data_IF_099329145135
#
_entry.id   IF_099329145135
#
_cell.length_a   1.000
_cell.length_b   1.000
_cell.length_c   1.000
_cell.angle_alpha   90.00
_cell.angle_beta   90.00
_cell.angle_gamma   90.00
#
_symmetry.space_group_name_H-M   'P 1'
#
loop_
_entity.id
_entity.type
_entity.pdbx_description
1 polymer ?
#
# COMPACT_ATOMS: atom_id res chain seq x y z
N UNK A 1 12.76 27.91 7.29
CA UNK A 1 13.40 27.07 5.80
C UNK A 1 14.41 27.08 6.44
N UNK A 2 14.93 25.94 6.16
CA UNK A 2 16.24 24.65 5.91
C UNK A 2 17.11 25.44 5.40
N UNK A 3 18.16 25.63 6.11
CA UNK A 3 19.63 26.24 5.33
C UNK A 3 20.68 25.27 4.84
N UNK A 4 20.62 24.85 3.05
CA UNK A 4 21.26 24.48 2.62
C UNK A 4 22.82 24.75 2.28
N UNK A 5 23.80 23.86 2.32
CA UNK A 5 24.80 24.38 2.19
C UNK A 5 25.72 24.77 1.04
N UNK A 6 26.31 25.40 0.89
CA UNK A 6 27.09 26.19 -0.42
C UNK A 6 28.13 24.78 -0.81
N UNK A 7 27.65 24.41 -2.07
CA UNK A 7 28.43 23.28 -2.63
C UNK A 7 28.07 23.65 -4.05
N UNK A 8 29.17 23.50 -4.95
CA UNK A 8 29.21 23.64 -6.00
C UNK A 8 28.77 22.49 -6.92
N UNK A 9 29.39 21.14 -6.63
CA UNK A 9 29.07 20.09 -7.33
C UNK A 9 29.25 18.75 -5.72
N UNK A 10 27.71 18.67 -5.65
CA UNK A 10 27.41 17.69 -4.73
C UNK A 10 27.53 15.80 -4.97
N UNK A 11 28.17 15.32 -5.20
CA UNK A 11 28.20 14.26 -5.67
C UNK A 11 27.29 13.06 -4.71
N UNK A 12 26.20 12.63 -4.66
CA UNK A 12 25.10 11.61 -4.28
C UNK A 12 25.56 10.58 -4.12
N UNK A 13 26.47 10.16 -5.26
CA UNK A 13 27.44 8.66 -5.39
C UNK A 13 28.49 8.86 -4.06
N UNK A 14 29.27 9.32 -4.00
CA UNK A 14 29.92 9.49 -2.95
C UNK A 14 29.83 9.48 -1.48
N UNK A 15 28.84 9.23 -1.26
CA UNK A 15 28.21 9.34 0.19
C UNK A 15 27.98 8.00 0.62
N UNK A 16 28.51 7.26 1.78
CA UNK A 16 29.03 6.35 1.83
C UNK A 16 27.45 5.37 2.06
N UNK A 17 26.97 4.63 2.38
CA UNK A 17 25.86 4.14 2.75
C UNK A 17 26.15 4.33 4.67
N UNK A 18 24.59 4.22 5.18
CA UNK A 18 25.11 4.88 6.97
C UNK A 18 25.09 3.60 7.96
N UNK A 19 24.74 2.32 6.87
CA UNK A 19 24.97 1.41 7.60
C UNK A 19 26.52 0.84 7.78
N UNK A 20 27.65 1.33 7.07
CA UNK A 20 28.95 0.88 6.60
C UNK A 20 29.64 2.63 8.22
N UNK A 21 28.66 3.24 8.67
CA UNK A 21 29.37 4.02 10.57
C UNK A 21 29.55 2.94 11.15
N UNK A 22 29.40 1.63 10.60
CA UNK A 22 29.62 0.51 11.64
C UNK A 22 30.99 0.06 11.64
N UNK A 23 31.59 0.29 10.94
CA UNK A 23 33.54 0.28 10.65
C UNK A 23 34.09 1.01 10.85
N UNK A 24 33.52 1.98 11.70
CA UNK A 24 34.34 3.45 12.41
C UNK A 24 34.73 2.90 13.89
N UNK A 25 35.84 3.65 14.49
CA UNK A 25 36.33 3.17 15.79
C UNK A 25 34.88 3.91 16.59
N UNK A 26 34.61 3.39 17.39
CA UNK A 26 33.25 3.58 18.76
C UNK A 26 33.15 4.76 19.10
N UNK A 27 34.12 5.73 19.18
CA UNK A 27 34.08 6.70 20.03
C UNK A 27 34.11 8.09 18.30
N UNK A 28 34.46 8.02 16.97
CA UNK A 28 34.07 8.46 16.21
C UNK A 28 32.81 8.17 16.09
N UNK A 29 32.28 7.19 16.00
CA UNK A 29 30.64 6.65 15.29
C UNK A 29 30.05 6.79 16.13
N UNK A 30 30.15 7.25 17.77
CA UNK A 30 29.31 7.98 18.90
C UNK A 30 29.10 9.76 18.25
N UNK A 31 30.52 9.57 18.03
CA UNK A 31 30.17 11.49 17.48
C UNK A 31 29.70 12.05 16.57
N UNK A 32 29.60 10.72 15.34
CA UNK A 32 28.76 11.22 14.20
C UNK A 32 27.28 10.65 14.07
N UNK A 33 26.91 9.65 15.07
CA UNK A 33 25.57 9.31 15.56
C UNK A 33 24.71 10.72 16.39
N UNK A 34 26.02 11.69 17.19
CA UNK A 34 25.42 12.61 17.98
C UNK A 34 25.27 13.82 17.05
N UNK A 35 26.38 13.78 15.90
CA UNK A 35 26.45 15.03 14.87
C UNK A 35 25.17 14.86 13.89
N UNK A 36 24.48 13.53 13.79
CA UNK A 36 23.36 13.32 13.24
C UNK A 36 22.10 13.37 13.32
N UNK A 37 22.23 13.19 14.53
CA UNK A 37 20.68 13.07 15.60
C UNK A 37 20.59 14.57 15.73
N UNK A 38 21.62 15.03 16.02
CA UNK A 38 21.43 16.67 16.67
C UNK A 38 20.87 17.80 15.26
N UNK A 39 21.26 17.48 14.29
CA UNK A 39 21.31 18.19 12.37
C UNK A 39 19.42 17.95 12.29
N UNK A 40 19.28 16.42 12.68
CA UNK A 40 18.12 15.45 12.72
C UNK A 40 17.15 16.20 13.35
N UNK A 41 17.06 16.54 14.31
CA UNK A 41 16.28 17.00 15.51
C UNK A 41 15.87 18.29 15.26
N UNK A 42 16.83 19.07 14.99
CA UNK A 42 16.54 20.72 15.08
C UNK A 42 16.32 20.99 13.56
N UNK A 43 16.06 20.26 12.42
CA UNK A 43 15.58 20.28 10.72
C UNK A 43 17.00 20.74 10.24
N UNK A 44 18.30 20.92 10.71
CA UNK A 44 19.17 21.65 9.94
C UNK A 44 20.14 20.46 9.64
N UNK A 45 20.71 21.04 8.08
CA UNK A 45 21.57 20.16 7.43
C UNK A 45 23.04 20.80 7.86
N UNK A 46 23.28 22.05 7.84
CA UNK A 46 25.05 22.60 8.19
C UNK A 46 24.57 23.08 9.17
N UNK A 47 25.74 22.75 10.02
CA UNK A 47 26.16 23.65 11.55
C UNK A 47 26.02 25.39 11.28
N UNK A 48 25.29 25.75 11.16
CA UNK A 48 25.47 27.40 10.83
C UNK A 48 24.18 27.85 11.80
N UNK A 49 24.40 29.18 12.23
CA UNK A 49 22.92 29.68 12.71
C UNK A 49 23.01 31.35 12.17
N UNK A 50 21.96 31.13 11.32
CA UNK A 50 21.90 31.98 10.03
C UNK A 50 23.31 32.00 9.32
N UNK A 51 23.85 33.61 9.31
CA UNK A 51 25.24 33.70 8.61
C UNK A 51 25.95 33.83 9.53
N UNK A 52 26.35 32.73 10.57
CA UNK A 52 27.12 32.49 11.86
C UNK A 52 27.68 30.96 11.71
N UNK A 53 29.28 30.77 11.40
CA UNK A 53 29.71 29.43 10.88
C UNK A 53 29.82 28.78 12.49
N UNK A 54 29.10 27.66 13.04
CA UNK A 54 29.93 27.25 13.87
C UNK A 54 31.21 26.79 14.25
N UNK A 55 31.99 27.26 14.99
CA UNK A 55 33.62 26.96 15.40
C UNK A 55 33.53 25.28 15.69
N UNK A 56 34.15 24.47 15.83
CA UNK A 56 34.83 22.73 15.89
C UNK A 56 34.59 23.03 17.89
N UNK A 57 34.30 23.97 18.46
CA UNK A 57 33.85 23.73 19.96
C UNK A 57 32.60 24.37 20.01
N UNK A 58 32.22 25.32 19.61
CA UNK A 58 30.26 25.47 19.23
C UNK A 58 29.68 24.19 19.11
N UNK A 59 30.19 23.68 17.98
CA UNK A 59 29.76 22.00 17.73
C UNK A 59 29.62 21.27 18.84
N UNK A 60 30.96 20.88 18.91
CA UNK A 60 31.15 20.32 20.72
C UNK A 60 29.89 20.21 21.44
N UNK A 61 29.85 21.59 21.91
CA UNK A 61 28.84 22.25 22.59
C UNK A 61 27.09 21.94 21.94
N UNK A 62 27.19 22.28 21.02
CA UNK A 62 26.10 21.92 20.62
C UNK A 62 25.25 20.44 20.12
N UNK A 63 26.33 19.24 20.08
CA UNK A 63 26.31 18.01 20.35
C UNK A 63 26.25 17.45 21.50
N UNK A 64 26.46 18.45 22.66
CA UNK A 64 26.50 17.54 23.84
C UNK A 64 27.81 16.70 24.32
N UNK A 65 29.05 17.11 23.16
CA UNK A 65 30.25 16.18 22.96
C UNK A 65 31.48 17.03 23.78
N UNK A 66 32.68 15.92 24.32
CA UNK A 66 33.82 16.57 24.47
C UNK A 66 34.70 17.64 23.20
N UNK A 67 34.90 18.99 23.48
CA UNK A 67 35.68 19.31 22.29
C UNK A 67 36.72 18.65 21.79
N UNK A 68 37.76 17.91 22.85
CA UNK A 68 38.85 17.63 22.53
C UNK A 68 38.71 16.04 22.07
N UNK A 69 37.51 15.34 22.36
CA UNK A 69 37.04 14.17 21.38
C UNK A 69 36.40 14.71 20.13
N UNK A 70 35.74 15.40 19.63
CA UNK A 70 35.38 16.21 18.52
C UNK A 70 36.78 16.15 17.51
N UNK A 71 37.74 16.90 18.15
CA UNK A 71 38.68 16.91 17.28
C UNK A 71 39.42 16.17 16.78
N UNK A 72 39.70 15.40 17.43
CA UNK A 72 40.12 13.88 17.41
C UNK A 72 39.30 13.04 16.34
N UNK A 73 38.13 13.02 16.27
CA UNK A 73 37.27 12.35 15.39
C UNK A 73 36.66 12.91 14.11
N UNK A 74 36.65 14.12 14.66
CA UNK A 74 35.87 14.80 13.46
C UNK A 74 36.83 14.64 11.76
N UNK A 75 38.05 14.49 11.88
CA UNK A 75 38.49 14.35 10.70
C UNK A 75 38.29 12.81 9.88
N UNK A 76 38.12 11.93 11.22
CA UNK A 76 37.81 10.45 10.70
C UNK A 76 36.50 10.83 10.10
N UNK A 77 35.39 10.87 10.64
CA UNK A 77 34.61 11.18 10.16
C UNK A 77 34.32 11.71 8.45
N UNK A 78 34.96 13.23 8.46
CA UNK A 78 35.59 13.54 7.50
C UNK A 78 36.33 13.12 6.27
N UNK A 79 37.11 12.05 6.45
CA UNK A 79 37.47 11.32 5.44
C UNK A 79 36.49 9.82 5.09
N UNK A 80 36.05 9.41 6.41
CA UNK A 80 35.02 8.47 5.47
C UNK A 80 33.93 8.82 4.81
N UNK A 81 33.77 9.95 4.75
CA UNK A 81 32.37 10.89 4.14
C UNK A 81 31.03 11.00 4.89
N UNK A 82 31.01 10.41 6.73
CA UNK A 82 29.95 10.69 7.08
C UNK A 82 29.38 12.03 7.45
N UNK A 83 30.46 13.03 7.64
CA UNK A 83 30.18 14.65 7.47
C UNK A 83 31.47 15.05 6.42
N UNK A 84 31.02 16.51 6.22
CA UNK A 84 31.90 16.94 5.01
C UNK A 84 31.68 18.56 5.40
N UNK A 85 32.76 19.19 5.12
CA UNK A 85 32.68 20.53 4.90
C UNK A 85 32.24 21.28 3.66
N UNK A 86 31.45 22.35 3.80
CA UNK A 86 30.70 23.41 2.59
C UNK A 86 32.22 24.53 2.30
N UNK A 87 31.64 24.87 0.94
CA UNK A 87 32.73 25.58 0.51
C UNK A 87 33.56 26.62 1.09
N UNK A 88 32.27 27.20 2.20
CA UNK A 88 33.05 28.55 2.76
C UNK A 88 33.28 27.86 4.46
N UNK A 89 33.37 26.09 3.98
CA UNK A 89 34.28 25.89 5.32
C UNK A 89 33.09 25.16 7.19
N UNK A 90 32.06 25.59 6.41
CA UNK A 90 30.95 25.34 7.89
C UNK A 90 30.43 23.63 7.41
N UNK A 91 30.17 22.95 8.86
CA UNK A 91 30.02 21.56 8.72
C UNK A 91 28.70 21.12 8.37
N UNK A 92 28.85 20.31 7.67
CA UNK A 92 27.29 19.69 7.21
C UNK A 92 27.53 18.32 6.82
N UNK A 93 25.60 17.85 7.20
CA UNK A 93 26.31 16.22 6.72
C UNK A 93 25.25 15.71 5.55
N UNK A 94 26.19 15.15 4.61
CA UNK A 94 26.08 14.92 3.34
C UNK A 94 24.99 14.06 2.94
N UNK A 95 24.56 13.32 3.93
CA UNK A 95 23.51 12.32 4.45
C UNK A 95 22.16 12.89 4.48
N UNK A 96 22.21 14.10 5.26
CA UNK A 96 20.66 15.22 5.13
C UNK A 96 20.70 16.09 3.96
N UNK A 97 21.56 15.98 3.22
CA UNK A 97 21.46 16.66 2.02
C UNK A 97 21.01 16.33 1.00
N UNK A 98 21.50 14.84 0.87
CA UNK A 98 20.79 13.96 0.20
C UNK A 98 19.44 13.80 0.59
N UNK A 99 19.03 13.87 1.54
CA UNK A 99 17.43 13.47 1.89
C UNK A 99 17.01 14.67 1.66
N UNK A 100 17.04 15.88 1.64
CA UNK A 100 16.58 16.81 1.06
C UNK A 100 16.80 17.57 0.04
N UNK A 101 17.85 17.37 -0.80
CA UNK A 101 17.69 16.97 -2.56
C UNK A 101 16.90 16.20 -2.79
N UNK A 102 16.22 15.05 -2.80
CA UNK A 102 15.76 13.99 -2.79
C UNK A 102 14.17 14.37 -2.60
N UNK A 103 13.96 15.23 -1.16
CA UNK A 103 12.42 15.50 -0.84
C UNK A 103 12.21 16.74 -2.19
N UNK A 104 13.39 17.84 -2.53
CA UNK A 104 12.56 18.85 -3.46
C UNK A 104 12.56 18.42 -4.53
N UNK A 105 13.12 17.35 -4.68
CA UNK A 105 12.85 16.75 -6.27
C UNK A 105 11.00 16.07 -6.17
N UNK A 106 11.04 15.41 -5.32
CA UNK A 106 10.02 14.96 -4.98
C UNK A 106 8.67 16.01 -5.21
N UNK A 107 8.78 17.31 -3.76
CA UNK A 107 8.35 18.38 -4.35
C UNK A 107 7.78 19.39 -5.80
N UNK A 108 9.30 19.40 -6.53
CA UNK A 108 9.20 19.54 -7.69
C UNK A 108 8.06 18.47 -8.77
N UNK A 109 8.31 16.96 -8.31
CA UNK A 109 8.10 16.52 -9.36
C UNK A 109 5.84 16.04 -9.09
N UNK A 110 5.73 16.67 -7.53
CA UNK A 110 4.67 16.91 -7.28
C UNK A 110 3.77 18.15 -7.47
N UNK A 111 4.38 19.62 -7.51
CA UNK A 111 4.35 20.49 -8.42
C UNK A 111 3.58 20.31 -9.96
N UNK A 112 4.49 19.77 -10.73
CA UNK A 112 4.57 19.19 -12.19
C UNK A 112 3.14 18.54 -12.35
N UNK A 113 2.89 17.42 -11.29
CA UNK A 113 2.34 16.79 -11.80
C UNK A 113 0.36 17.61 -11.42
N UNK A 114 0.48 18.49 -10.04
CA UNK A 114 -0.51 19.23 -10.20
C UNK A 114 -0.94 20.20 -11.10
N UNK A 115 0.37 20.56 -11.63
CA UNK A 115 0.02 21.28 -13.03
C UNK A 115 -0.60 21.07 -14.17
N UNK A 116 -0.26 19.66 -14.16
CA UNK A 116 -0.22 19.04 -15.17
C UNK A 116 -2.01 18.61 -15.42
N UNK A 117 -2.23 18.08 -13.90
CA UNK A 117 -4.13 18.11 -13.08
C UNK A 117 -4.46 19.28 -14.03
N UNK A 118 -3.94 20.33 -13.25
CA UNK A 118 -4.78 21.94 -13.71
C UNK A 118 -4.76 22.11 -15.55
N UNK A 119 -3.74 21.64 -16.33
CA UNK A 119 -4.01 22.11 -17.81
C UNK A 119 -4.75 21.16 -18.19
N UNK A 120 -4.77 19.34 -17.71
CA UNK A 120 -6.16 18.84 -18.45
C UNK A 120 -7.47 19.09 -17.87
N UNK A 121 -7.93 19.61 -16.76
CA UNK A 121 -9.27 20.27 -16.22
C UNK A 121 -9.36 21.57 -17.11
N UNK A 122 -8.01 22.26 -17.10
CA UNK A 122 -8.91 23.42 -17.92
C UNK A 122 -8.98 22.71 -19.69
N UNK A 123 -8.53 21.70 -19.89
CA UNK A 123 -8.88 21.44 -21.49
C UNK A 123 -9.90 20.66 -21.94
N UNK A 124 -10.17 19.52 -20.71
CA UNK A 124 -11.74 19.19 -20.55
C UNK A 124 -12.65 20.02 -20.36
N UNK A 125 -12.77 21.65 -20.12
CA UNK A 125 -13.73 22.47 -19.81
C UNK A 125 -13.54 22.99 -20.69
N UNK A 126 -12.70 23.59 -21.93
CA UNK A 126 -12.50 23.91 -23.02
C UNK A 126 -12.72 22.88 -24.07
N UNK A 127 -13.88 21.59 -23.78
CA UNK A 127 -13.73 21.15 -24.43
C UNK A 127 -12.80 20.00 -25.81
N UNK A 128 -11.89 20.57 -25.41
CA UNK A 128 -10.52 19.69 -26.30
C UNK A 128 -10.59 18.15 -26.16
N UNK A 129 -10.80 18.15 -24.67
CA UNK A 129 -10.32 16.73 -24.68
C UNK A 129 -11.85 16.20 -24.17
N UNK A 130 -12.50 15.15 -24.11
CA UNK A 130 -13.68 14.45 -23.76
C UNK A 130 -13.81 14.25 -22.20
N UNK A 131 -15.16 14.62 -21.81
CA UNK A 131 -15.72 14.32 -20.23
C UNK A 131 -15.17 13.14 -19.47
N UNK A 132 -15.30 12.04 -20.27
CA UNK A 132 -15.40 10.98 -19.95
C UNK A 132 -13.65 10.41 -19.93
N UNK A 133 -12.95 11.07 -20.50
CA UNK A 133 -11.68 10.74 -20.53
C UNK A 133 -10.73 11.04 -19.39
N UNK A 134 -9.95 9.86 -18.97
CA UNK A 134 -8.93 10.52 -17.70
C UNK A 134 -7.65 10.61 -17.77
N UNK A 135 -7.14 11.38 -17.00
CA UNK A 135 -6.18 11.83 -17.21
C UNK A 135 -4.87 10.86 -17.59
N UNK A 136 -4.90 9.67 -16.48
CA UNK A 136 -4.37 8.30 -17.39
C UNK A 136 -4.46 8.12 -18.71
N UNK A 137 -6.05 7.91 -18.85
CA UNK A 137 -6.30 7.54 -20.18
C UNK A 137 -5.77 8.46 -21.33
N UNK A 138 -5.94 9.79 -21.15
CA UNK A 138 -5.19 10.67 -22.05
C UNK A 138 -3.40 10.55 -22.43
N UNK A 139 -3.23 10.48 -21.29
CA UNK A 139 -1.63 10.28 -21.32
C UNK A 139 -1.57 9.05 -22.28
N UNK A 140 -1.98 7.76 -21.52
CA UNK A 140 -1.86 6.62 -22.23
C UNK A 140 -2.08 6.65 -23.66
N UNK A 141 -3.05 7.57 -24.35
CA UNK A 141 -3.09 7.61 -25.63
C UNK A 141 -2.44 8.26 -26.61
N UNK A 142 -1.86 9.29 -25.64
CA UNK A 142 -0.43 10.05 -26.32
C UNK A 142 0.76 8.90 -26.63
N UNK A 143 1.26 8.19 -25.34
CA UNK A 143 2.59 7.29 -25.39
C UNK A 143 2.37 6.16 -25.67
N UNK A 144 0.88 5.83 -26.18
CA UNK A 144 0.61 4.59 -26.98
C UNK A 144 0.93 5.12 -28.63
N UNK A 145 0.76 6.26 -29.02
CA UNK A 145 0.62 6.73 -30.51
C UNK A 145 2.43 6.84 -30.71
N UNK A 146 3.65 7.43 -29.28
CA UNK A 146 4.27 7.38 -29.84
C UNK A 146 5.20 6.23 -29.01
N UNK A 147 4.65 5.48 -28.62
CA UNK A 147 5.09 4.21 -28.46
C UNK A 147 5.87 3.29 -30.08
N UNK A 148 6.52 2.53 -29.85
CA UNK A 148 6.75 1.63 -31.00
C UNK A 148 8.10 1.33 -31.80
N UNK A 149 8.75 0.31 -31.92
CA UNK A 149 10.14 0.04 -32.39
C UNK A 149 10.57 0.49 -33.89
N UNK A 150 11.61 1.36 -34.21
CA UNK A 150 12.50 2.03 -34.86
C UNK A 150 12.52 1.06 -36.24
N UNK A 151 12.20 1.17 -37.02
CA UNK A 151 12.85 0.43 -38.43
C UNK A 151 14.21 0.05 -38.34
N UNK A 152 14.57 -0.76 -39.18
CA UNK A 152 15.96 -1.25 -38.77
C UNK A 152 16.69 -0.53 -39.66
N UNK A 153 16.42 0.37 -40.38
CA UNK A 153 17.26 1.42 -41.11
C UNK A 153 16.91 2.59 -41.00
N UNK A 154 16.14 3.04 -39.67
CA UNK A 154 15.38 4.54 -38.79
C UNK A 154 15.82 4.58 -37.87
N UNK A 155 16.24 6.24 -37.72
CA UNK A 155 16.65 6.92 -36.63
C UNK A 155 15.40 6.92 -35.50
N UNK A 156 16.10 7.32 -33.99
CA UNK A 156 14.49 7.34 -33.20
C UNK A 156 14.09 8.80 -33.64
N UNK A 157 14.70 9.66 -33.86
CA UNK A 157 13.49 10.50 -34.58
C UNK A 157 13.15 10.41 -35.95
N UNK A 158 13.66 10.08 -36.64
CA UNK A 158 13.03 9.77 -37.88
C UNK A 158 11.74 8.93 -37.94
N UNK A 159 11.87 7.81 -37.35
CA UNK A 159 10.63 6.68 -36.37
C UNK A 159 9.28 7.78 -36.09
N UNK A 160 10.02 9.03 -34.88
CA UNK A 160 8.95 9.89 -34.60
C UNK A 160 8.31 10.50 -35.61
N UNK A 161 8.83 10.98 -36.73
CA UNK A 161 8.38 11.79 -37.64
C UNK A 161 7.78 10.97 -38.36
N UNK A 162 7.81 9.58 -38.97
CA UNK A 162 7.26 8.97 -39.87
C UNK A 162 5.75 8.59 -39.09
N UNK A 163 5.80 8.56 -37.91
CA UNK A 163 4.58 7.74 -37.33
C UNK A 163 3.72 9.07 -37.01
N UNK A 164 4.53 10.60 -36.51
CA UNK A 164 3.25 11.70 -36.54
C UNK A 164 2.85 11.85 -37.86
N UNK A 165 2.97 11.28 -39.10
CA UNK A 165 2.56 11.88 -40.10
C UNK A 165 1.75 10.75 -40.64
N UNK A 166 1.95 9.64 -40.32
CA UNK A 166 0.98 8.03 -40.71
C UNK A 166 -0.61 8.46 -39.50
N UNK A 167 -0.04 8.89 -38.23
CA UNK A 167 -1.01 8.97 -37.83
C UNK A 167 -2.03 10.01 -37.83
N UNK A 168 -1.74 10.87 -38.77
CA UNK A 168 -2.13 12.20 -39.57
C UNK A 168 -3.05 11.81 -40.60
N UNK A 169 -2.25 11.19 -41.22
CA UNK A 169 -2.78 10.21 -42.74
C UNK A 169 -4.34 9.32 -42.02
N UNK A 170 -3.98 8.55 -41.11
CA UNK A 170 -4.96 7.88 -40.99
C UNK A 170 -6.13 8.72 -40.30
N UNK A 171 -6.16 9.82 -39.60
CA UNK A 171 -7.19 10.84 -39.24
C UNK A 171 -7.72 11.23 -40.39
N UNK A 172 -6.91 12.19 -41.51
CA UNK A 172 -7.72 12.22 -42.63
C UNK A 172 -8.09 11.15 -43.27
N UNK A 173 -7.99 9.87 -43.29
CA UNK A 173 -8.74 8.75 -43.88
C UNK A 173 -10.14 8.72 -43.00
N UNK A 174 -10.23 8.51 -42.10
CA UNK A 174 -11.61 8.59 -41.30
C UNK A 174 -12.43 9.61 -41.48
N UNK A 175 -11.73 10.89 -41.90
CA UNK A 175 -12.79 11.90 -41.93
C UNK A 175 -13.43 12.18 -43.23
N UNK A 176 -12.73 10.51 -44.11
CA UNK A 176 -13.60 10.79 -45.76
C UNK A 176 -15.12 10.49 -45.49
N UNK A 177 -15.71 11.55 -45.79
CA UNK A 177 -17.27 11.30 -46.20
C UNK A 177 -17.50 10.28 -46.95
N UNK A 178 -17.97 9.08 -46.82
CA UNK A 178 -18.37 8.08 -47.75
C UNK A 178 -19.80 8.48 -48.40
N UNK A 179 -19.68 8.88 -49.79
CA UNK A 179 -20.64 9.17 -50.52
C UNK A 179 -21.96 7.79 -50.45
N UNK A 180 -23.15 8.58 -50.15
CA UNK A 180 -23.72 7.59 -50.03
C UNK A 180 -24.96 7.19 -51.21
N UNK A 181 -24.86 5.85 -51.30
CA UNK A 181 -25.13 5.17 -52.50
C UNK A 181 -26.64 5.18 -52.50
N UNK A 182 -27.15 5.54 -53.74
CA UNK A 182 -28.60 5.48 -54.03
C UNK A 182 -29.29 3.73 -54.46
N UNK A 183 -30.41 3.43 -54.07
CA UNK A 183 -31.28 2.07 -53.74
C UNK A 183 -31.53 1.88 -55.58
N UNK A 184 -30.68 0.28 -55.94
CA UNK A 184 -31.07 -0.05 -57.02
C UNK A 184 -30.84 -1.60 -56.69
N UNK A 185 -31.19 -2.74 -57.46
CA UNK A 185 -31.51 -4.23 -56.69
C UNK A 185 -30.63 -4.75 -57.53
N UNK A 186 -31.02 -6.34 -57.06
CA UNK A 186 -30.23 -7.30 -57.18
C UNK A 186 -28.79 -7.80 -56.85
N UNK A 187 -28.77 -8.72 -56.52
CA UNK A 187 -27.63 -9.80 -56.31
C UNK A 187 -26.17 -9.73 -57.33
N UNK A 188 -25.12 -9.19 -56.66
CA UNK A 188 -23.83 -9.76 -57.77
C UNK A 188 -22.63 -10.34 -56.67
N UNK A 189 -23.12 -11.57 -56.04
CA UNK A 189 -21.94 -12.64 -55.39
C UNK A 189 -20.90 -11.75 -55.66
N UNK A 190 -19.99 -10.92 -54.68
CA UNK A 190 -18.41 -10.80 -55.26
C UNK A 190 -18.10 -11.55 -53.87
N UNK A 191 -17.06 -13.26 -54.30
CA UNK A 191 -16.69 -13.77 -53.54
C UNK A 191 -15.51 -13.56 -53.82
N UNK A 192 -14.60 -13.36 -51.96
CA UNK A 192 -13.73 -13.02 -52.13
C UNK A 192 -13.47 -11.45 -51.74
N UNK A 193 -13.58 -11.07 -50.76
CA UNK A 193 -12.71 -9.96 -49.92
C UNK A 193 -12.55 -10.23 -48.44
N UNK A 194 -11.41 -10.57 -47.67
CA UNK A 194 -10.77 -11.04 -46.62
C UNK A 194 -11.74 -10.90 -45.33
N UNK A 195 -12.41 -11.98 -44.52
CA UNK A 195 -12.92 -11.58 -42.80
C UNK A 195 -11.36 -11.24 -42.29
N UNK A 196 -11.16 -10.21 -42.03
CA UNK A 196 -11.23 -9.43 -40.56
C UNK A 196 -11.73 -8.44 -40.05
N UNK A 197 -13.26 -8.34 -39.44
CA UNK A 197 -13.89 -7.20 -39.26
C UNK A 197 -14.39 -7.83 -37.65
N UNK A 198 -13.84 -7.85 -36.63
CA UNK A 198 -14.62 -8.36 -35.59
C UNK A 198 -14.74 -6.56 -34.57
N UNK A 199 -16.43 -6.64 -35.04
CA UNK A 199 -17.23 -5.39 -33.96
C UNK A 199 -17.59 -6.25 -32.73
N UNK A 200 -16.83 -6.07 -31.80
CA UNK A 200 -17.73 -6.52 -30.91
C UNK A 200 -18.16 -5.43 -30.07
N UNK A 201 -19.44 -4.70 -29.52
CA UNK A 201 -19.72 -4.08 -28.60
C UNK A 201 -21.52 -4.94 -28.08
N UNK A 202 -21.39 -5.39 -27.18
CA UNK A 202 -22.55 -5.17 -26.27
C UNK A 202 -23.17 -6.80 -25.97
N UNK A 203 -22.72 -7.85 -25.23
CA UNK A 203 -24.46 -8.56 -24.55
C UNK A 203 -24.66 -9.72 -24.66
N UNK A 204 -24.72 -10.36 -23.58
CA UNK A 204 -25.10 -11.74 -22.96
C UNK A 204 -25.68 -12.57 -23.63
N UNK A 205 -25.07 -13.68 -22.51
CA UNK A 205 -25.46 -15.24 -22.20
C UNK A 205 -25.09 -16.36 -23.05
N UNK A 206 -24.29 -17.21 -22.07
CA UNK A 206 -24.12 -18.68 -21.96
C UNK A 206 -23.40 -19.51 -23.09
N UNK A 207 -22.63 -20.14 -22.87
CA UNK A 207 -22.07 -21.30 -21.51
C UNK A 207 -20.83 -22.34 -22.36
N UNK A 208 -20.16 -22.77 -21.23
CA UNK A 208 -19.18 -23.65 -21.19
C UNK A 208 -17.60 -23.51 -22.43
N UNK A 209 -16.83 -23.66 -21.52
CA UNK A 209 -15.35 -24.84 -21.57
C UNK A 209 -14.18 -24.00 -21.94
N UNK A 210 -13.63 -23.65 -20.50
CA UNK A 210 -12.39 -23.87 -20.20
C UNK A 210 -11.59 -22.92 -19.54
N UNK A 211 -11.72 -22.74 -18.18
CA UNK A 211 -10.71 -22.00 -17.01
C UNK A 211 -9.62 -22.97 -16.79
N UNK A 212 -8.48 -22.13 -16.98
CA UNK A 212 -6.95 -22.97 -16.54
C UNK A 212 -6.79 -21.65 -15.78
N UNK A 213 -7.19 -21.73 -14.50
CA UNK A 213 -6.71 -20.92 -13.43
C UNK A 213 -4.86 -21.26 -12.90
N UNK A 214 -4.15 -20.06 -13.43
CA UNK A 214 -3.17 -20.19 -12.69
C UNK A 214 -2.91 -19.07 -11.68
N UNK A 215 -3.44 -19.41 -10.40
CA UNK A 215 -3.13 -19.09 -8.93
C UNK A 215 -1.07 -19.61 -9.11
N UNK A 216 -0.49 -18.30 -9.41
CA UNK A 216 0.99 -18.77 -8.46
C UNK A 216 0.67 -17.32 -7.27
N UNK A 217 1.10 -17.69 -5.76
CA UNK A 217 1.38 -17.44 -5.03
C UNK A 217 2.43 -16.20 -4.53
N UNK A 218 2.48 -15.50 -3.90
CA UNK A 218 3.41 -15.04 -3.27
C UNK A 218 4.46 -14.32 -3.19
N UNK A 219 4.99 -13.09 -3.14
CA UNK A 219 5.74 -12.96 -1.95
C UNK A 219 5.81 -11.44 -1.25
N UNK A 220 6.39 -11.65 -0.32
CA UNK A 220 5.93 -10.99 1.14
C UNK A 220 7.51 -9.53 0.97
N UNK A 221 6.93 -8.35 1.22
CA UNK A 221 7.09 -7.10 1.92
C UNK A 221 7.91 -6.43 1.61
N UNK A 222 7.69 -5.03 0.88
CA UNK A 222 8.59 -4.08 1.80
C UNK A 222 7.46 -3.13 2.26
N UNK A 223 7.25 -3.11 3.93
CA UNK A 223 6.85 -1.41 4.77
C UNK A 223 7.63 -1.09 4.13
N UNK A 224 7.75 0.41 3.34
CA UNK A 224 8.22 1.83 3.73
C UNK A 224 7.30 2.99 3.46
N UNK A 225 7.35 3.73 4.71
CA UNK A 225 7.46 5.28 4.45
C UNK A 225 5.34 5.71 4.52
N UNK A 226 5.50 5.79 6.04
CA UNK A 226 3.94 6.66 6.03
C UNK A 226 4.45 7.67 5.38
N UNK A 227 3.18 7.85 4.55
CA UNK A 227 2.54 9.43 3.79
C UNK A 227 1.37 9.52 4.15
N UNK A 228 1.24 10.61 4.97
CA UNK A 228 0.15 11.17 5.10
C UNK A 228 -0.58 11.55 3.47
N UNK A 229 -1.52 11.09 2.99
CA UNK A 229 -2.34 11.41 1.54
C UNK A 229 -3.36 11.44 1.90
N UNK A 230 -4.15 12.50 1.42
CA UNK A 230 -5.51 12.98 1.56
C UNK A 230 -6.43 13.14 2.47
N UNK A 231 -6.33 14.46 2.94
CA UNK A 231 -7.64 15.11 3.57
C UNK A 231 -8.45 14.84 2.54
N UNK A 232 -9.63 13.75 2.61
CA UNK A 232 -10.99 13.67 2.20
C UNK A 232 -11.92 14.25 3.14
N UNK A 233 -12.28 15.72 2.78
CA UNK A 233 -12.86 16.62 3.15
C UNK A 233 -14.46 15.83 3.88
N UNK A 234 -13.94 15.31 5.29
CA UNK A 234 -15.10 15.12 6.13
C UNK A 234 -15.62 16.76 6.89
N UNK A 235 -16.62 16.96 6.77
CA UNK A 235 -17.13 18.25 7.15
C UNK A 235 -16.94 18.21 8.56
N UNK A 236 -15.81 19.37 8.99
CA UNK A 236 -15.42 19.57 10.04
C UNK A 236 -17.03 20.35 11.15
N UNK A 237 -17.65 19.32 11.60
CA UNK A 237 -18.55 20.09 12.84
C UNK A 237 -17.69 19.72 13.81
N UNK A 238 -16.76 21.12 14.23
CA UNK A 238 -15.87 21.42 15.73
C UNK A 238 -17.55 20.84 16.79
N UNK A 239 -17.60 19.31 16.94
CA UNK A 239 -18.38 19.00 18.10
C UNK A 239 -17.67 19.34 19.08
N UNK A 240 -18.59 20.38 19.88
CA UNK A 240 -17.36 20.46 21.17
C UNK A 240 -17.75 19.15 22.31
N UNK A 241 -17.11 18.53 22.69
CA UNK A 241 -17.34 17.27 23.21
C UNK A 241 -16.47 17.69 24.47
N UNK A 242 -17.54 17.37 25.64
CA UNK A 242 -17.81 17.76 27.53
C UNK A 242 -16.55 16.87 27.62
N UNK A 243 -15.57 17.46 28.65
CA UNK A 243 -14.36 16.58 28.86
C UNK A 243 -14.81 15.82 30.17
N UNK A 244 -15.62 15.53 30.69
CA UNK A 244 -16.21 14.80 31.53
C UNK A 244 -16.08 13.05 30.58
N UNK A 245 -17.14 13.43 29.16
CA UNK A 245 -17.40 12.45 28.55
C UNK A 245 -15.80 12.01 27.78
N UNK A 246 -15.40 12.52 27.20
CA UNK A 246 -14.06 12.27 27.00
C UNK A 246 -13.07 11.86 27.59
N UNK A 247 -13.14 11.92 29.15
CA UNK A 247 -12.70 10.89 30.38
C UNK A 247 -12.59 9.74 30.66
N UNK A 248 -14.18 9.88 30.41
CA UNK A 248 -14.96 8.59 30.47
C UNK A 248 -14.62 7.20 29.19
N UNK A 249 -14.73 7.84 28.32
CA UNK A 249 -13.97 6.96 26.76
C UNK A 249 -12.88 7.10 27.02
N UNK A 250 -11.87 7.43 27.48
CA UNK A 250 -10.78 7.70 27.43
C UNK A 250 -9.99 6.39 28.16
N UNK A 251 -10.71 6.26 29.62
CA UNK A 251 -10.67 5.36 30.92
C UNK A 251 -10.82 4.12 29.83
N UNK A 252 -12.35 4.21 29.50
CA UNK A 252 -12.89 2.60 28.79
C UNK A 252 -11.78 2.14 27.48
N UNK A 253 -11.36 3.11 26.59
CA UNK A 253 -10.50 2.07 25.41
C UNK A 253 -9.35 2.29 26.08
N UNK A 254 -8.86 2.69 27.46
CA UNK A 254 -7.52 1.97 28.24
C UNK A 254 -7.83 0.68 28.37
N UNK A 255 -8.76 0.27 29.20
CA UNK A 255 -8.98 -0.97 29.69
C UNK A 255 -9.60 -1.71 28.53
N UNK A 256 -9.94 -1.73 27.57
CA UNK A 256 -10.17 -2.04 26.28
C UNK A 256 -8.91 -2.90 25.42
N UNK A 257 -7.65 -1.31 25.82
CA UNK A 257 -6.59 -1.87 25.02
C UNK A 257 -5.57 -2.31 26.08
N UNK A 258 -5.86 -2.63 26.88
CA UNK A 258 -4.96 -3.24 28.18
C UNK A 258 -3.67 -2.10 28.71
N UNK A 259 -3.79 -0.82 28.48
CA UNK A 259 -3.01 -0.39 28.84
C UNK A 259 -3.12 0.52 30.54
N UNK A 260 -1.94 0.51 30.59
CA UNK A 260 -1.57 0.99 32.10
C UNK A 260 -2.61 2.36 32.34
N UNK A 261 -2.86 2.33 33.79
CA UNK A 261 -3.80 3.45 34.09
C UNK A 261 -3.39 5.01 33.58
N UNK A 262 -1.73 5.24 33.94
CA UNK A 262 -0.82 6.39 33.75
C UNK A 262 -0.61 6.67 32.27
N UNK A 263 -1.36 6.17 31.53
CA UNK A 263 -0.87 6.36 30.33
C UNK A 263 -2.36 6.77 29.68
N UNK A 264 -3.04 7.31 30.45
CA UNK A 264 -4.30 8.09 30.03
C UNK A 264 -3.97 9.38 28.94
N UNK A 265 -3.04 10.52 29.83
CA UNK A 265 -2.92 11.86 29.10
C UNK A 265 -1.90 11.56 27.72
N UNK A 266 -1.39 10.62 27.47
CA UNK A 266 -1.14 10.47 26.16
C UNK A 266 -1.80 9.55 25.28
N UNK A 267 -3.03 9.64 25.05
CA UNK A 267 -4.14 8.88 24.43
C UNK A 267 -5.18 9.31 24.48
N UNK A 268 -5.28 10.42 25.90
CA UNK A 268 -6.72 11.84 25.15
C UNK A 268 -6.64 11.85 23.90
N UNK A 269 -5.51 12.35 23.39
CA UNK A 269 -5.43 13.27 21.66
C UNK A 269 -6.14 12.64 21.01
N UNK A 270 -5.86 11.04 20.83
CA UNK A 270 -6.37 10.15 19.81
C UNK A 270 -8.43 9.62 19.85
N UNK A 271 -8.35 9.72 21.18
CA UNK A 271 -9.49 9.63 21.30
C UNK A 271 -10.39 10.46 20.97
N UNK A 272 -9.48 11.85 21.52
CA UNK A 272 -10.70 13.05 20.80
C UNK A 272 -10.79 13.03 19.66
N UNK A 273 -10.38 12.93 18.51
CA UNK A 273 -10.02 13.04 17.34
C UNK A 273 -11.09 12.13 16.87
N UNK A 274 -11.29 10.59 17.42
CA UNK A 274 -12.58 9.89 17.31
C UNK A 274 -13.93 10.21 17.35
N UNK A 275 -13.76 11.19 18.57
CA UNK A 275 -15.28 11.62 19.00
C UNK A 275 -15.45 12.72 18.20
N UNK A 276 -14.69 13.63 17.78
CA UNK A 276 -14.75 14.81 17.11
C UNK A 276 -15.53 14.27 15.10
N UNK A 277 -14.65 13.11 15.35
CA UNK A 277 -15.16 12.79 14.01
C UNK A 277 -16.75 11.89 13.88
N UNK A 278 -17.29 12.19 15.16
CA UNK A 278 -18.72 11.44 15.23
C UNK A 278 -18.62 10.09 15.50
N UNK A 279 -17.98 9.73 15.61
CA UNK A 279 -17.51 7.84 16.44
C UNK A 279 -17.91 7.60 17.41
N UNK A 280 -18.84 6.90 17.72
CA UNK A 280 -19.89 6.89 18.99
C UNK A 280 -19.13 5.82 19.86
N UNK A 281 -18.82 6.73 20.89
CA UNK A 281 -17.81 5.06 22.49
C UNK A 281 -17.87 4.13 22.10
N UNK A 282 -19.37 3.35 22.32
CA UNK A 282 -19.20 2.20 22.06
C UNK A 282 -18.83 0.96 20.81
N UNK A 283 -19.09 1.85 19.79
CA UNK A 283 -18.09 1.44 18.79
C UNK A 283 -16.61 1.17 19.12
N UNK A 284 -15.90 2.53 18.85
CA UNK A 284 -14.96 2.91 19.41
C UNK A 284 -14.20 1.21 20.54
N UNK A 285 -14.36 1.34 21.80
CA UNK A 285 -14.70 0.53 22.71
C UNK A 285 -14.70 -1.16 21.88
N UNK A 286 -15.75 -1.45 21.12
CA UNK A 286 -15.94 -2.88 20.58
C UNK A 286 -14.57 -3.12 19.36
N UNK A 287 -14.47 -2.37 18.96
CA UNK A 287 -13.25 -2.31 17.30
C UNK A 287 -11.65 -2.00 18.59
N UNK A 288 -11.83 -1.50 19.62
CA UNK A 288 -10.34 -1.74 20.25
C UNK A 288 -10.54 -3.30 20.88
N UNK A 289 -11.42 -3.96 21.17
CA UNK A 289 -11.45 -5.15 22.19
C UNK A 289 -10.74 -6.45 21.13
N UNK A 290 -11.93 -6.03 19.98
CA UNK A 290 -11.81 -6.85 19.05
C UNK A 290 -9.84 -7.00 18.17
N UNK A 291 -9.71 -6.02 17.98
CA UNK A 291 -8.42 -5.69 17.11
C UNK A 291 -6.93 -5.73 18.34
N UNK A 292 -7.81 -5.67 19.97
CA UNK A 292 -6.63 -6.31 20.88
C UNK A 292 -6.51 -7.89 20.92
N UNK A 293 -8.15 -8.43 21.01
CA UNK A 293 -8.03 -10.13 20.91
C UNK A 293 -7.66 -10.41 19.49
N UNK A 294 -7.39 -9.89 18.53
CA UNK A 294 -6.59 -10.20 17.41
C UNK A 294 -5.15 -10.35 17.63
N UNK A 295 -4.70 -9.08 18.19
CA UNK A 295 -3.05 -9.05 18.61
C UNK A 295 -2.79 -10.19 19.32
N UNK A 296 -3.54 -10.47 20.71
CA UNK A 296 -3.18 -11.51 21.44
C UNK A 296 -3.16 -12.85 20.93
N UNK A 297 -4.23 -13.29 19.80
CA UNK A 297 -4.32 -14.31 18.74
C UNK A 297 -2.77 -14.41 18.18
N UNK A 298 -1.61 -13.34 17.92
CA UNK A 298 -0.76 -13.42 16.79
C UNK A 298 0.38 -13.34 17.94
N UNK A 299 -0.13 -13.00 19.23
CA UNK A 299 1.40 -13.00 20.42
C UNK A 299 1.61 -11.22 20.23
N UNK A 300 0.63 -10.61 19.71
CA UNK A 300 1.32 -9.13 20.05
C UNK A 300 0.71 -8.47 20.74
N UNK A 301 1.28 -7.27 21.64
CA UNK A 301 1.10 -6.47 22.24
C UNK A 301 0.47 -5.11 21.75
N UNK A 302 -0.15 -4.26 21.72
CA UNK A 302 -0.18 -3.00 21.98
C UNK A 302 0.85 -1.78 22.22
N UNK A 303 1.57 -1.45 21.45
CA UNK A 303 2.46 -0.19 21.47
C UNK A 303 2.08 1.08 22.19
N UNK A 304 0.91 1.62 21.32
CA UNK A 304 0.24 2.95 21.46
C UNK A 304 -0.81 3.24 20.77
N UNK A 305 -1.96 3.85 21.04
CA UNK A 305 -3.59 4.29 21.02
C UNK A 305 -3.79 4.13 20.00
N UNK A 306 -2.13 4.52 19.07
CA UNK A 306 -2.69 4.79 17.60
C UNK A 306 -2.85 3.48 16.47
N UNK A 307 -2.40 2.28 16.77
CA UNK A 307 -2.52 0.67 16.39
C UNK A 307 -4.36 1.01 16.07
N UNK A 308 -5.17 1.66 16.87
CA UNK A 308 -6.65 0.92 16.95
C UNK A 308 -7.17 1.93 15.95
N UNK A 309 -6.75 3.35 15.27
CA UNK A 309 -7.19 4.20 14.46
C UNK A 309 -7.81 3.51 13.06
N UNK A 310 -6.79 2.55 12.87
CA UNK A 310 -7.74 1.94 11.12
C UNK A 310 -8.52 1.14 11.69
N UNK A 311 -8.32 0.01 12.55
CA UNK A 311 -9.36 -0.74 13.07
C UNK A 311 -10.83 -0.16 13.31
N UNK A 312 -10.85 1.11 14.20
CA UNK A 312 -12.36 2.00 14.35
C UNK A 312 -12.17 2.94 13.45
N UNK A 313 -12.12 2.92 12.53
CA UNK A 313 -12.66 3.54 11.50
C UNK A 313 -13.21 2.65 10.55
N UNK A 314 -12.21 1.77 10.16
CA UNK A 314 -12.99 0.50 9.60
C UNK A 314 -14.36 -0.05 10.64
N UNK A 315 -14.41 -0.39 11.73
CA UNK A 315 -15.75 -0.70 12.23
C UNK A 315 -16.79 0.64 12.22
N UNK A 316 -16.04 1.72 12.28
CA UNK A 316 -17.49 2.82 12.20
C UNK A 316 -18.01 2.69 9.99
N UNK A 317 -16.73 2.77 9.70
CA UNK A 317 -17.51 2.83 8.44
C UNK A 317 -18.16 0.88 7.92
N UNK A 318 -17.80 0.19 8.49
CA UNK A 318 -18.83 -0.71 8.54
C UNK A 318 -20.11 -0.86 9.69
N UNK A 319 -19.88 -0.25 10.57
CA UNK A 319 -20.86 0.49 11.14
C UNK A 319 -22.04 1.58 10.63
N UNK A 320 -21.77 2.28 9.36
CA UNK A 320 -21.91 2.86 8.43
C UNK A 320 -23.42 2.16 7.48
N UNK A 321 -21.99 1.29 7.09
CA UNK A 321 -22.82 0.53 5.52
C UNK A 321 -23.94 -0.52 6.70
N UNK A 322 -23.67 -0.95 7.64
CA UNK A 322 -24.65 -1.66 8.43
C UNK A 322 -25.62 -0.78 9.11
N UNK A 323 -26.05 0.37 8.88
CA UNK A 323 -26.57 1.24 9.35
C UNK A 323 -27.91 1.57 8.16
N UNK A 324 -27.04 1.22 7.07
CA UNK A 324 -27.98 1.42 5.82
C UNK A 324 -28.69 0.18 5.09
N UNK A 325 -28.52 -0.49 5.67
CA UNK A 325 -28.73 -1.74 5.46
C UNK A 325 -30.15 -2.34 6.30
N UNK A 326 -30.99 -3.34 5.85
CA UNK A 326 -32.11 -3.40 6.93
C UNK A 326 -31.72 -4.66 7.63
N UNK A 327 -32.16 -5.22 9.37
CA UNK A 327 -31.40 -5.87 10.25
C UNK A 327 -30.77 -7.46 9.11
N UNK A 328 -29.58 -7.88 9.21
CA UNK A 328 -29.65 -9.25 8.55
C UNK A 328 -30.10 -9.96 9.99
N UNK A 329 -31.10 -11.30 9.36
CA UNK A 329 -31.65 -12.00 9.97
C UNK A 329 -30.87 -13.23 11.28
N UNK A 330 -30.73 -13.34 12.17
CA UNK A 330 -30.25 -13.96 13.19
C UNK A 330 -29.15 -15.34 12.05
N UNK A 331 -28.27 -15.47 11.97
CA UNK A 331 -27.64 -16.82 11.45
C UNK A 331 -28.29 -18.05 11.73
N UNK A 332 -28.98 -19.15 11.40
CA UNK A 332 -29.26 -20.27 11.81
C UNK A 332 -28.54 -21.08 12.41
N UNK A 333 -28.66 -21.23 13.92
CA UNK A 333 -28.04 -21.64 14.85
C UNK A 333 -27.07 -23.32 14.12
N UNK A 334 -26.02 -23.52 13.83
CA UNK A 334 -25.57 -24.21 13.50
C UNK A 334 -25.66 -25.81 14.33
N UNK A 335 -26.21 -26.86 13.67
CA UNK A 335 -27.06 -27.84 14.61
C UNK A 335 -25.39 -28.78 14.83
N UNK A 336 -26.07 -29.36 16.39
CA UNK A 336 -24.69 -30.19 17.15
C UNK A 336 -23.61 -30.90 15.76
N UNK A 337 -24.80 -32.30 14.88
CA UNK A 337 -24.08 -32.97 13.77
C UNK A 337 -23.26 -32.20 13.30
N UNK A 338 -23.77 -30.73 12.46
CA UNK A 338 -22.73 -30.54 11.41
C UNK A 338 -21.47 -29.65 12.90
N UNK A 339 -21.16 -29.29 13.48
CA UNK A 339 -20.28 -29.16 14.34
C UNK A 339 -19.75 -30.20 14.75
N UNK A 340 -20.01 -31.70 15.01
CA UNK A 340 -19.07 -32.67 14.71
C UNK A 340 -18.48 -33.31 13.39
N UNK A 341 -19.19 -32.70 12.32
CA UNK A 341 -18.94 -33.45 11.00
C UNK A 341 -17.50 -32.38 11.18
N UNK A 342 -17.81 -31.53 10.95
CA UNK A 342 -16.81 -30.54 10.58
C UNK A 342 -15.84 -30.87 11.73
N UNK A 343 -15.91 -30.77 12.80
CA UNK A 343 -14.33 -31.25 13.59
C UNK A 343 -13.94 -32.32 13.44
N UNK A 344 -14.57 -33.55 13.02
CA UNK A 344 -14.14 -34.71 12.52
C UNK A 344 -13.24 -34.58 11.26
N UNK A 345 -13.61 -33.84 10.24
CA UNK A 345 -13.61 -33.14 9.18
C UNK A 345 -11.75 -32.72 9.36
N UNK A 346 -11.36 -31.91 10.22
CA UNK A 346 -10.24 -30.53 10.15
C UNK A 346 -9.34 -32.40 10.73
N UNK A 347 -9.69 -32.96 12.03
CA UNK A 347 -8.85 -34.23 12.44
C UNK A 347 -8.52 -35.42 10.85
N UNK A 348 -9.57 -35.43 10.53
CA UNK A 348 -9.38 -36.60 9.59
C UNK A 348 -8.73 -35.72 8.09
N UNK A 349 -8.41 -34.34 7.94
CA UNK A 349 -7.07 -33.83 6.80
C UNK A 349 -5.94 -33.92 7.70
N UNK A 350 -5.79 -33.99 8.89
CA UNK A 350 -4.45 -34.00 9.85
C UNK A 350 -3.65 -35.33 9.45
N UNK A 351 -4.75 -36.38 9.73
CA UNK A 351 -3.82 -37.77 9.87
C UNK A 351 -3.67 -37.94 8.09
N UNK A 352 -4.48 -38.15 6.96
CA UNK A 352 -4.74 -38.01 6.25
C UNK A 352 -3.03 -36.96 5.50
N UNK A 353 -2.97 -36.21 6.16
CA UNK A 353 -1.87 -35.21 5.68
C UNK A 353 -0.19 -36.14 6.33
N UNK A 354 -0.20 -36.64 7.41
CA UNK A 354 0.33 -37.52 8.03
C UNK A 354 0.44 -38.83 7.60
N UNK A 355 -0.27 -39.43 7.00
CA UNK A 355 -0.21 -40.27 5.99
C UNK A 355 0.66 -40.55 4.80
N UNK A 356 0.65 -39.25 4.09
CA UNK A 356 0.84 -38.81 2.77
C UNK A 356 2.13 -38.27 3.18
N UNK A 357 2.49 -38.09 4.11
CA UNK A 357 3.93 -37.93 4.54
C UNK A 357 4.79 -38.93 4.70
N UNK A 358 4.24 -40.00 5.66
CA UNK A 358 4.92 -41.43 5.89
C UNK A 358 5.54 -42.02 4.41
N UNK A 359 3.66 -42.26 3.45
CA UNK A 359 3.94 -43.21 2.67
C UNK A 359 4.56 -42.81 1.57
N UNK A 360 4.82 -41.35 1.06
CA UNK A 360 5.33 -41.04 -0.12
C UNK A 360 4.67 -41.10 -1.48
N UNK A 361 3.99 -42.06 -1.48
CA UNK A 361 2.90 -43.19 -2.55
C UNK A 361 1.54 -42.28 -2.15
N UNK A 362 0.50 -41.99 -3.37
CA UNK A 362 -0.35 -41.45 -3.19
C UNK A 362 -1.75 -42.50 -2.90
N UNK A 363 -1.50 -43.55 -4.16
CA UNK A 363 -1.86 -44.64 -4.09
C UNK A 363 -1.95 -45.78 -3.07
N UNK A 364 -1.41 -45.86 -2.32
CA UNK A 364 -0.76 -46.67 -1.10
C UNK A 364 -1.85 -45.70 -0.09
N UNK A 365 -1.08 -44.59 -0.12
CA UNK A 365 -2.04 -44.19 0.99
C UNK A 365 -3.42 -43.83 0.98
N UNK A 366 -4.27 -43.68 -0.57
CA UNK A 366 -5.83 -43.93 -0.40
C UNK A 366 -5.96 -44.93 0.09
N UNK A 367 -5.41 -46.40 -0.23
CA UNK A 367 -5.86 -47.36 0.16
C UNK A 367 -5.74 -47.83 1.69
N UNK A 368 -4.66 -47.32 2.53
CA UNK A 368 -4.55 -47.18 3.69
C UNK A 368 -5.59 -46.31 4.80
N UNK A 369 -5.96 -45.08 3.89
CA UNK A 369 -7.07 -44.32 4.34
C UNK A 369 -8.20 -44.73 4.08
N UNK A 370 -8.53 -45.36 3.19
CA UNK A 370 -10.10 -45.98 3.26
C UNK A 370 -10.29 -47.18 4.65
N UNK A 371 -9.18 -48.19 4.77
CA UNK A 371 -9.33 -48.73 5.94
C UNK A 371 -9.15 -48.29 7.41
N UNK A 372 -8.76 -47.25 7.29
CA UNK A 372 -8.64 -46.07 8.42
C UNK A 372 -9.69 -45.78 9.24
N UNK A 373 -10.64 -44.63 7.85
CA UNK A 373 -11.39 -44.48 7.76
C UNK A 373 -13.03 -45.42 8.13
N UNK A 374 -12.98 -46.80 7.67
CA UNK A 374 -13.76 -47.74 7.64
C UNK A 374 -13.92 -47.95 9.18
N UNK A 375 -12.53 -48.35 9.77
CA UNK A 375 -12.45 -48.58 11.72
C UNK A 375 -13.37 -47.47 12.00
N UNK A 376 -12.93 -45.70 11.67
CA UNK A 376 -13.52 -44.80 12.80
C UNK A 376 -15.05 -44.77 11.93
N UNK A 377 -15.33 -45.25 11.46
CA UNK A 377 -17.24 -45.21 10.71
C UNK A 377 -17.41 -43.48 10.11
N UNK A 378 -16.19 -42.99 9.43
CA UNK A 378 -15.93 -42.14 8.54
C UNK A 378 -15.59 -42.39 7.07
N UNK A 379 -16.46 -41.49 6.37
CA UNK A 379 -16.71 -41.35 4.62
C UNK A 379 -15.06 -41.62 4.23
N UNK A 380 -15.22 -43.09 3.39
CA UNK A 380 -14.15 -43.95 3.18
C UNK A 380 -13.40 -42.98 1.42
N UNK A 381 -14.28 -42.96 0.91
CA UNK A 381 -14.17 -42.28 -0.99
C UNK A 381 -13.49 -40.40 -0.72
N UNK A 382 -13.83 -40.07 0.22
CA UNK A 382 -13.68 -38.53 -0.27
C UNK A 382 -13.61 -37.85 1.08
N UNK A 383 -12.42 -36.88 1.24
CA UNK A 383 -12.23 -36.04 2.49
C UNK A 383 -12.66 -34.43 2.26
N UNK A 384 -13.99 -34.05 1.79
CA UNK A 384 -15.08 -33.33 1.84
C UNK A 384 -15.59 -33.09 2.82
N UNK A 385 -16.54 -31.75 2.89
CA UNK A 385 -17.15 -31.58 3.95
C UNK A 385 -18.79 -31.60 3.53
N UNK A 386 -19.14 -32.12 2.26
CA UNK A 386 -20.34 -32.73 1.82
C UNK A 386 -20.69 -34.06 1.85
N UNK A 387 -19.62 -34.85 2.16
CA UNK A 387 -19.27 -35.89 2.30
C UNK A 387 -19.22 -36.28 3.85
N UNK A 388 -18.91 -35.74 4.37
CA UNK A 388 -18.96 -35.88 6.21
C UNK A 388 -20.49 -35.27 6.63
N UNK A 389 -20.60 -33.83 6.01
CA UNK A 389 -21.90 -33.53 6.30
C UNK A 389 -23.29 -34.54 6.13
N UNK A 390 -23.29 -35.73 4.49
CA UNK A 390 -24.06 -36.37 4.41
C UNK A 390 -23.61 -37.74 5.34
N UNK A 391 -22.82 -38.01 5.62
CA UNK A 391 -22.44 -38.90 6.90
C UNK A 391 -22.99 -38.53 8.54
N UNK A 392 -22.98 -37.83 8.66
CA UNK A 392 -23.84 -36.97 10.10
C UNK A 392 -25.04 -36.28 9.89
N UNK A 393 -25.71 -36.75 8.56
CA UNK A 393 -26.91 -35.81 8.84
C UNK A 393 -28.28 -36.86 9.35
N UNK A 394 -28.80 -36.90 10.10
CA UNK A 394 -29.82 -37.34 11.12
C UNK A 394 -30.61 -37.77 9.57
N UNK A 395 -31.01 -39.12 9.91
CA UNK A 395 -31.63 -39.64 8.39
C UNK A 395 -33.56 -39.90 9.36
N UNK A 396 -33.50 -39.12 10.05
CA UNK A 396 -35.25 -38.52 10.20
C UNK A 396 -35.71 -37.47 9.68
N UNK A 397 -34.81 -36.55 8.87
CA UNK A 397 -34.85 -35.30 7.66
C UNK A 397 -35.62 -35.54 6.41
N UNK A 398 -35.71 -36.91 6.40
CA UNK A 398 -36.29 -37.41 4.68
C UNK A 398 -37.32 -37.62 5.06
N UNK A 399 -38.71 -37.09 5.04
CA UNK A 399 -39.58 -37.08 4.69
C UNK A 399 -40.49 -35.20 4.40
#
# INVERSE_FOLDING_TARGET
MTCLPTVADFDAGAVPAWTLIRTMPAEARGVAHSLFDTLKANRMVVMRSGTHMLSDDEIAAFICENPATLARTLPLIEQWGFAARDDEGALYSPHLLQREIRRQERARKRAEREENLRRFEAAQAAGIIPADDTLRGHHAKINGGKGGRPRKTENAEQARIRRAQEAEAATRQRNIPLMVSLPAPAEIQNRNLNQNRFSVSGGSVSVLGSEVSLDIDKDKKINSSISESAETGFAQTEAIIDDATLDRAVRAVMEAAGFPKDSTRRHTGIVRKWLQAGIPEPVIIQAVADHTAAMHQNREIPQHAGCFDKPVRAAWAQHQISADLPEPAPSPVMQDWEKQARADLVEDHRAWSALMQELGDYGRAKQQWADMAAKRGRPTTELTLEAYLAAYRPQDVAA
#
